data_IF_338092969430
#
_entry.id   IF_338092969430
#
_cell.length_a   1.000
_cell.length_b   1.000
_cell.length_c   1.000
_cell.angle_alpha   90.00
_cell.angle_beta   90.00
_cell.angle_gamma   90.00
#
_symmetry.space_group_name_H-M   'P 1'
#
loop_
_entity.id
_entity.type
_entity.pdbx_description
1 polymer ?
#
# COMPACT_ATOMS: atom_id res chain seq x y z
N UNK A 1 -26.72 54.60 17.66
CA UNK A 1 -27.34 55.05 18.77
C UNK A 1 -28.90 55.08 18.34
N UNK A 2 -29.99 53.44 18.80
CA UNK A 2 -31.17 53.93 18.62
C UNK A 2 -32.15 54.10 17.67
N UNK A 3 -33.14 53.21 17.05
CA UNK A 3 -33.91 52.11 17.63
C UNK A 3 -34.86 52.18 16.38
N UNK A 4 -35.45 50.97 15.94
CA UNK A 4 -36.33 50.83 15.57
C UNK A 4 -37.49 51.44 14.95
N UNK A 5 -38.42 51.10 14.05
CA UNK A 5 -39.55 50.83 14.12
C UNK A 5 -40.57 51.24 12.34
N UNK A 6 -40.94 50.28 11.69
CA UNK A 6 -42.05 50.21 11.67
C UNK A 6 -42.93 48.97 10.65
N UNK A 7 -43.74 48.31 11.12
CA UNK A 7 -44.75 47.20 10.77
C UNK A 7 -45.31 47.24 9.15
N UNK A 8 -45.58 46.48 8.57
CA UNK A 8 -47.05 46.35 7.74
C UNK A 8 -46.91 44.84 7.23
N UNK A 9 -47.82 44.10 8.26
CA UNK A 9 -49.45 44.23 8.06
C UNK A 9 -49.68 43.67 7.05
N UNK A 10 -50.20 42.63 6.88
CA UNK A 10 -52.01 41.62 6.83
C UNK A 10 -51.54 41.26 4.77
N UNK A 11 -51.37 39.95 4.42
CA UNK A 11 -52.62 38.91 4.31
C UNK A 11 -53.17 39.37 2.97
N UNK A 12 -52.96 38.53 2.01
CA UNK A 12 -54.39 38.19 1.29
C UNK A 12 -52.95 37.20 0.06
N UNK A 13 -54.08 36.28 -0.08
CA UNK A 13 -53.26 35.36 -1.24
C UNK A 13 -53.57 33.42 -0.83
N UNK A 14 -55.05 33.66 -0.85
CA UNK A 14 -55.63 32.35 -1.14
C UNK A 14 -54.57 31.36 -2.51
N UNK A 15 -53.88 30.35 -1.98
CA UNK A 15 -53.33 29.63 -3.02
C UNK A 15 -53.80 28.49 -3.59
N UNK A 16 -54.74 27.71 -4.51
CA UNK A 16 -55.66 26.75 -4.83
C UNK A 16 -54.88 25.41 -4.60
N UNK A 17 -55.22 24.28 -4.03
CA UNK A 17 -54.19 23.22 -3.98
C UNK A 17 -54.12 22.77 -5.09
N UNK A 18 -53.31 22.55 -6.27
CA UNK A 18 -53.47 21.62 -7.10
C UNK A 18 -52.74 20.67 -7.44
N UNK A 19 -54.10 19.42 -7.30
CA UNK A 19 -53.68 18.07 -7.37
C UNK A 19 -53.25 17.47 -7.89
N UNK A 20 -51.76 17.58 -7.88
CA UNK A 20 -50.74 16.71 -8.73
C UNK A 20 -50.98 15.17 -8.99
N UNK A 21 -51.62 14.63 -9.73
CA UNK A 21 -52.24 12.82 -9.88
C UNK A 21 -50.47 12.57 -10.44
N UNK A 22 -50.09 12.02 -9.72
CA UNK A 22 -49.01 10.81 -9.85
C UNK A 22 -49.29 9.69 -11.34
N UNK A 23 -49.16 10.24 -12.05
CA UNK A 23 -48.57 9.22 -13.47
C UNK A 23 -47.14 8.31 -12.61
N UNK A 24 -47.96 6.75 -12.53
CA UNK A 24 -47.62 6.05 -12.56
C UNK A 24 -46.56 5.44 -13.74
N UNK A 25 -44.95 5.39 -13.90
CA UNK A 25 -44.47 5.27 -14.76
C UNK A 25 -44.81 3.39 -15.51
N UNK A 26 -45.70 3.12 -16.63
CA UNK A 26 -45.74 1.90 -17.00
C UNK A 26 -44.09 1.47 -16.98
N UNK A 27 -43.58 0.69 -16.52
CA UNK A 27 -42.35 -0.27 -16.61
C UNK A 27 -43.15 -1.27 -18.13
N UNK A 28 -42.44 -0.71 -19.17
CA UNK A 28 -42.28 -1.15 -20.70
C UNK A 28 -40.64 -2.04 -20.52
N UNK A 29 -41.41 -3.71 -21.07
CA UNK A 29 -40.33 -4.64 -20.73
C UNK A 29 -39.52 -3.97 -22.05
N UNK A 30 -38.00 -4.26 -21.57
CA UNK A 30 -36.90 -3.54 -22.60
C UNK A 30 -36.59 -4.79 -23.67
N UNK A 31 -36.98 -4.37 -25.01
CA UNK A 31 -36.65 -5.10 -26.10
C UNK A 31 -35.67 -5.95 -25.92
N UNK A 32 -35.26 -7.31 -26.86
CA UNK A 32 -34.24 -7.66 -26.81
C UNK A 32 -33.07 -7.67 -27.26
N UNK A 33 -32.57 -6.13 -28.25
CA UNK A 33 -31.77 -5.56 -28.62
C UNK A 33 -31.16 -4.74 -27.65
N UNK A 34 -32.40 -3.77 -27.06
CA UNK A 34 -31.53 -3.26 -25.35
C UNK A 34 -31.25 -4.07 -24.63
N UNK A 35 -31.16 -5.26 -24.33
CA UNK A 35 -30.66 -6.19 -23.58
C UNK A 35 -29.53 -6.72 -23.62
N UNK A 36 -29.78 -7.02 -25.34
CA UNK A 36 -28.04 -7.12 -26.10
C UNK A 36 -27.27 -6.19 -26.07
N UNK A 37 -27.52 -5.32 -26.58
CA UNK A 37 -26.45 -3.77 -26.51
C UNK A 37 -26.30 -3.86 -24.78
N UNK A 38 -26.71 -3.55 -24.01
CA UNK A 38 -26.83 -3.89 -22.54
C UNK A 38 -25.61 -4.98 -21.87
N UNK A 39 -25.63 -6.02 -22.70
CA UNK A 39 -24.96 -6.65 -22.29
C UNK A 39 -23.38 -6.99 -23.19
N UNK A 40 -23.01 -6.20 -24.33
CA UNK A 40 -21.92 -5.53 -24.73
C UNK A 40 -20.78 -4.59 -23.41
N UNK A 41 -21.52 -3.94 -22.45
CA UNK A 41 -21.25 -3.06 -22.06
C UNK A 41 -20.67 -3.67 -20.27
N UNK A 42 -20.45 -4.87 -20.12
CA UNK A 42 -20.03 -5.40 -18.27
C UNK A 42 -18.85 -5.93 -18.96
N UNK A 43 -17.94 -5.86 -19.72
CA UNK A 43 -16.41 -6.27 -18.88
C UNK A 43 -15.97 -5.23 -17.84
N UNK A 44 -15.69 -5.87 -16.83
CA UNK A 44 -15.38 -5.50 -15.48
C UNK A 44 -13.65 -5.43 -16.16
N UNK A 45 -13.50 -3.95 -16.03
CA UNK A 45 -12.02 -3.78 -16.87
C UNK A 45 -11.15 -3.79 -14.81
N UNK A 46 -10.90 -5.29 -15.08
CA UNK A 46 -9.44 -5.38 -14.27
C UNK A 46 -8.35 -5.42 -14.95
N UNK A 47 -7.74 -4.87 -15.60
CA UNK A 47 -6.87 -4.00 -16.06
C UNK A 47 -5.96 -4.10 -15.11
N UNK A 48 -4.86 -5.04 -14.98
CA UNK A 48 -4.04 -5.79 -13.78
C UNK A 48 -3.15 -4.14 -13.63
N UNK A 49 -3.65 -3.35 -12.70
CA UNK A 49 -2.72 -2.60 -12.12
C UNK A 49 -1.74 -2.75 -12.04
N UNK A 50 -0.77 -1.89 -13.11
CA UNK A 50 0.44 -1.91 -13.30
C UNK A 50 1.36 -1.32 -12.55
N UNK A 51 1.25 -2.35 -10.97
CA UNK A 51 1.93 -1.93 -9.34
C UNK A 51 2.99 -3.04 -10.58
N UNK A 52 4.16 -2.06 -10.87
CA UNK A 52 5.28 -2.55 -11.03
C UNK A 52 5.91 -2.42 -9.77
N UNK A 53 5.89 -3.94 -8.54
CA UNK A 53 6.76 -3.24 -7.49
C UNK A 53 8.25 -3.63 -7.81
N UNK A 54 9.34 -2.44 -7.47
CA UNK A 54 10.84 -2.15 -7.64
C UNK A 54 11.03 -3.06 -5.75
N UNK A 55 12.21 -4.01 -6.49
CA UNK A 55 12.77 -4.22 -5.02
C UNK A 55 13.91 -3.43 -4.54
N UNK A 56 13.57 -2.98 -3.39
CA UNK A 56 14.12 -1.73 -2.75
C UNK A 56 15.95 -2.31 -1.82
N UNK A 57 15.65 -3.08 -1.70
CA UNK A 57 16.33 -3.92 -0.64
C UNK A 57 16.74 -5.18 -0.47
N UNK A 58 17.68 -5.88 -0.12
CA UNK A 58 17.92 -7.05 -0.12
C UNK A 58 18.67 -7.35 1.24
N UNK A 59 18.22 -7.86 1.81
CA UNK A 59 18.96 -8.77 3.60
C UNK A 59 19.25 -9.70 3.50
N UNK A 60 20.54 -10.10 3.69
CA UNK A 60 21.42 -11.30 3.66
C UNK A 60 21.45 -11.43 5.18
N UNK A 61 21.44 -12.65 5.68
CA UNK A 61 21.88 -13.41 6.86
C UNK A 61 23.23 -13.95 6.73
N UNK A 62 24.32 -13.30 7.48
CA UNK A 62 25.76 -13.99 7.53
C UNK A 62 25.96 -14.12 8.50
N UNK A 63 27.28 -15.29 8.61
CA UNK A 63 28.00 -15.55 9.97
C UNK A 63 29.13 -14.31 10.37
N UNK A 64 29.65 -13.79 9.41
CA UNK A 64 31.03 -13.21 9.14
C UNK A 64 30.38 -11.54 8.49
N UNK A 65 29.87 -10.70 8.87
CA UNK A 65 29.87 -9.37 8.26
C UNK A 65 30.89 -8.68 7.37
N UNK A 66 31.94 -8.91 8.20
CA UNK A 66 33.11 -8.25 7.92
C UNK A 66 33.96 -8.97 6.23
N UNK A 67 33.87 -10.15 6.39
CA UNK A 67 33.94 -10.87 5.45
C UNK A 67 33.40 -10.90 4.24
N UNK A 68 32.01 -11.34 4.32
CA UNK A 68 31.20 -10.47 3.06
C UNK A 68 31.69 -9.21 3.05
N UNK A 69 31.49 -8.28 3.63
CA UNK A 69 32.04 -6.76 3.27
C UNK A 69 32.91 -6.72 2.15
N UNK A 70 34.14 -7.53 2.82
CA UNK A 70 35.51 -7.12 1.97
C UNK A 70 35.20 -7.82 0.90
N UNK A 71 34.93 -8.84 0.55
CA UNK A 71 34.02 -9.18 -0.42
C UNK A 71 33.25 -8.63 -1.39
N UNK A 72 32.44 -7.75 -1.40
CA UNK A 72 31.52 -7.18 -1.64
C UNK A 72 32.21 -5.99 -2.31
N UNK A 73 32.82 -5.39 -1.56
CA UNK A 73 33.86 -4.04 -1.61
C UNK A 73 34.97 -4.51 -2.76
N UNK A 74 35.80 -5.55 -2.72
CA UNK A 74 36.69 -5.87 -3.34
C UNK A 74 36.50 -6.34 -4.77
N UNK A 75 35.37 -7.69 -5.23
CA UNK A 75 35.18 -7.85 -6.05
C UNK A 75 33.86 -7.34 -6.89
N UNK A 76 32.94 -6.50 -6.29
CA UNK A 76 32.09 -5.80 -6.75
C UNK A 76 31.71 -4.04 -6.97
N UNK A 77 32.99 -3.64 -6.11
CA UNK A 77 32.90 -2.31 -6.11
C UNK A 77 32.09 -1.59 -5.15
N UNK A 78 31.38 -2.27 -4.37
CA UNK A 78 29.83 -1.80 -3.56
C UNK A 78 30.45 -1.43 -2.26
N UNK A 79 30.49 0.16 -2.58
CA UNK A 79 30.22 1.71 -1.31
C UNK A 79 29.25 1.01 -0.01
N UNK A 80 29.59 1.33 1.18
CA UNK A 80 28.77 1.21 2.33
C UNK A 80 28.33 2.66 2.46
N UNK A 81 26.69 2.46 2.67
CA UNK A 81 26.28 3.06 3.36
C UNK A 81 25.67 3.67 4.45
N UNK A 82 25.50 2.27 5.09
CA UNK A 82 25.34 2.23 6.67
C UNK A 82 26.19 1.51 7.31
N UNK A 83 26.57 1.77 8.27
CA UNK A 83 27.50 0.00 9.01
C UNK A 83 27.10 0.58 11.03
N UNK A 84 26.93 -0.49 11.02
CA UNK A 84 27.22 -0.91 12.77
C UNK A 84 28.29 -2.40 12.79
N UNK A 85 29.24 -2.09 13.57
CA UNK A 85 30.45 -2.98 13.27
C UNK A 85 29.88 -4.46 14.00
N UNK A 86 30.29 -5.55 13.07
CA UNK A 86 29.31 -6.77 13.25
C UNK A 86 28.39 -6.97 13.52
N UNK A 87 27.35 -6.02 13.62
CA UNK A 87 25.87 -6.53 13.80
C UNK A 87 24.92 -6.02 12.52
N UNK A 88 25.85 -5.19 11.24
CA UNK A 88 24.72 -5.13 10.35
C UNK A 88 25.63 -3.66 9.36
N UNK A 89 25.36 -3.99 8.31
CA UNK A 89 26.27 -3.38 7.15
C UNK A 89 24.83 -3.26 5.90
N UNK A 90 25.18 -2.03 5.14
CA UNK A 90 24.52 -1.65 3.70
C UNK A 90 25.24 -1.40 2.91
N UNK A 91 25.42 -1.87 1.55
CA UNK A 91 25.99 -1.68 1.06
C UNK A 91 25.16 -1.21 -0.44
N UNK A 92 25.65 0.19 -1.37
CA UNK A 92 24.82 0.40 -2.46
C UNK A 92 24.98 -0.73 -3.69
N UNK A 93 23.83 -1.28 -4.25
CA UNK A 93 24.30 -1.90 -5.36
C UNK A 93 23.32 -1.60 -6.61
N UNK A 94 23.57 -0.60 -7.09
CA UNK A 94 22.82 0.28 -7.88
C UNK A 94 21.51 1.04 -7.55
N UNK A 95 20.37 0.29 -7.82
CA UNK A 95 19.29 0.69 -7.71
C UNK A 95 18.68 0.66 -6.60
N UNK A 96 19.32 -0.75 -6.14
CA UNK A 96 18.64 -1.52 -4.54
C UNK A 96 19.95 -1.08 -3.31
N UNK A 97 19.47 -1.83 -2.57
CA UNK A 97 20.26 -1.46 -0.93
C UNK A 97 21.15 -3.54 -1.17
N UNK A 98 21.66 -3.95 -0.41
CA UNK A 98 22.22 -4.77 0.00
C UNK A 98 22.75 -4.74 1.37
N UNK A 99 21.55 -5.42 1.94
CA UNK A 99 22.44 -5.44 3.53
C UNK A 99 22.38 -6.74 4.22
N UNK A 100 23.48 -6.65 4.99
CA UNK A 100 24.18 -7.50 5.43
C UNK A 100 23.99 -7.30 7.24
N UNK A 101 23.53 -8.37 7.80
CA UNK A 101 22.78 -9.00 9.01
C UNK A 101 23.70 -10.10 9.67
N UNK A 102 24.03 -10.15 11.04
CA UNK A 102 25.24 -11.23 11.63
C UNK A 102 23.65 -12.37 11.84
N UNK A 103 24.11 -13.28 11.78
CA UNK A 103 23.14 -13.96 11.91
C UNK A 103 23.32 -15.61 13.15
N UNK A 104 23.11 -15.02 14.50
CA UNK A 104 23.01 -15.90 15.61
C UNK A 104 24.83 -15.24 16.13
N UNK A 105 24.93 -16.10 17.04
CA UNK A 105 26.43 -16.40 17.55
C UNK A 105 26.61 -17.48 17.03
N UNK A 106 27.95 -17.89 16.96
CA UNK A 106 28.20 -19.59 16.74
C UNK A 106 27.93 -20.24 17.49
N UNK A 107 27.06 -21.21 17.48
CA UNK A 107 26.63 -22.21 18.71
C UNK A 107 27.72 -23.29 19.27
N UNK A 108 28.29 -22.52 20.35
CA UNK A 108 29.64 -23.33 20.72
C UNK A 108 29.05 -24.45 21.56
N UNK A 109 28.57 -25.70 20.77
CA UNK A 109 27.65 -26.75 20.83
C UNK A 109 29.26 -27.61 21.49
N UNK A 110 30.57 -27.23 20.59
CA UNK A 110 31.47 -28.21 21.31
C UNK A 110 32.28 -27.91 22.68
N UNK A 111 31.89 -26.99 23.58
CA UNK A 111 31.91 -27.51 24.79
C UNK A 111 30.95 -28.22 25.74
N UNK A 112 30.18 -29.40 25.06
CA UNK A 112 30.08 -30.35 26.34
C UNK A 112 30.23 -31.12 26.23
N UNK A 113 30.97 -31.40 27.34
CA UNK A 113 31.85 -32.88 28.04
C UNK A 113 32.42 -33.46 27.73
N UNK A 114 33.78 -32.73 28.06
CA UNK A 114 34.98 -34.09 28.68
C UNK A 114 34.75 -34.28 29.76
N UNK A 115 34.38 -35.83 29.74
CA UNK A 115 34.67 -36.93 31.23
C UNK A 115 35.69 -36.86 31.01
N UNK A 116 36.39 -36.82 32.40
CA UNK A 116 38.19 -37.36 32.56
C UNK A 116 37.53 -38.44 32.88
N UNK A 117 38.37 -39.49 32.45
CA UNK A 117 38.36 -41.01 32.73
C UNK A 117 39.20 -41.30 33.80
N UNK A 118 39.03 -41.50 35.06
CA UNK A 118 39.69 -42.27 36.33
C UNK A 118 39.69 -43.53 36.05
#
# INVERSE_FOLDING_TARGET
>A
MLHMSHRRSLHDGHAAAAQVRRVSPRLTRPTPEALRSAARHRRVPWEPCNMSIALVRLILYVHDVGAVKAFYQTHVALSVTKEIADEWVVLAAGGIELALHQVGKPNDSSRRHVHPAA
#
